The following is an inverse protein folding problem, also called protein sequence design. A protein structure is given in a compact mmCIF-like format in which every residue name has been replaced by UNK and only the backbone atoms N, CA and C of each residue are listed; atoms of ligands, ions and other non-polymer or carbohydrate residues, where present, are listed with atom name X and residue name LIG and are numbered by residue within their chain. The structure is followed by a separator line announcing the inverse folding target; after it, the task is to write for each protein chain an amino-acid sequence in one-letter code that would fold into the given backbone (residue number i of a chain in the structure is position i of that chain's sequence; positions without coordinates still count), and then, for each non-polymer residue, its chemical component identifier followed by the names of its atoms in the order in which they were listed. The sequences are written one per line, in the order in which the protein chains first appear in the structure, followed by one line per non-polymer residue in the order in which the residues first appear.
data_IF_797112078608
#
_entry.id   IF_797112078608
#
_cell.length_a   1.000
_cell.length_b   1.000
_cell.length_c   1.000
_cell.angle_alpha   90.00
_cell.angle_beta   90.00
_cell.angle_gamma   90.00
#
_symmetry.space_group_name_H-M   'P 1'
#
loop_
_entity.id
_entity.type
_entity.pdbx_description
1 polymer ?
#
# COMPACT_ATOMS: atom_id res chain seq x y z
N UNK A 1 -20.43 1.54 -23.14
CA UNK A 1 -21.59 1.29 -24.38
C UNK A 1 -22.80 2.27 -24.30
N UNK A 2 -23.40 2.27 -25.54
CA UNK A 2 -24.33 2.88 -25.18
C UNK A 2 -25.33 2.48 -26.59
N UNK A 3 -26.93 2.35 -26.31
CA UNK A 3 -27.88 1.88 -27.24
C UNK A 3 -28.35 3.40 -28.22
N UNK A 4 -28.09 3.21 -29.21
CA UNK A 4 -28.64 4.08 -30.16
C UNK A 4 -29.06 3.44 -31.78
N UNK A 5 -30.35 3.64 -31.84
CA UNK A 5 -31.62 3.66 -32.89
C UNK A 5 -31.31 1.72 -32.82
N UNK A 6 -31.40 1.03 -31.70
CA UNK A 6 -31.88 -0.07 -31.56
C UNK A 6 -30.54 -0.98 -31.35
N UNK A 7 -29.19 0.14 -31.59
CA UNK A 7 -27.80 -0.88 -31.91
C UNK A 7 -27.11 -0.57 -30.84
N UNK A 8 -26.41 -1.50 -30.14
CA UNK A 8 -25.37 -1.40 -29.04
C UNK A 8 -23.74 -0.81 -29.59
N UNK A 9 -23.27 0.46 -29.07
CA UNK A 9 -22.44 0.88 -29.97
C UNK A 9 -20.88 1.13 -28.65
N UNK A 10 -20.22 0.83 -29.14
CA UNK A 10 -19.17 0.72 -27.98
C UNK A 10 -18.16 1.85 -28.98
N UNK A 11 -17.91 2.99 -27.85
CA UNK A 11 -16.91 3.82 -28.19
C UNK A 11 -16.20 4.36 -26.63
N UNK A 12 -15.57 5.72 -26.60
CA UNK A 12 -14.84 6.05 -25.49
C UNK A 12 -15.52 7.65 -25.53
N UNK A 13 -15.70 7.55 -24.72
CA UNK A 13 -16.12 8.97 -23.93
C UNK A 13 -15.45 9.52 -22.58
N UNK A 14 -15.13 10.69 -22.18
CA UNK A 14 -14.61 11.18 -21.17
C UNK A 14 -15.81 11.54 -19.95
N UNK A 15 -14.88 10.89 -18.91
CA UNK A 15 -15.56 10.88 -17.52
C UNK A 15 -16.02 12.63 -17.49
N UNK A 16 -17.79 12.85 -17.22
CA UNK A 16 -18.00 14.27 -16.70
C UNK A 16 -17.24 14.97 -15.20
N UNK A 17 -17.32 13.92 -14.33
CA UNK A 17 -16.80 14.47 -13.43
C UNK A 17 -15.96 12.83 -12.44
N UNK A 18 -15.27 13.02 -11.70
CA UNK A 18 -14.76 12.20 -11.02
C UNK A 18 -14.11 12.50 -9.82
N UNK A 19 -14.44 11.86 -8.59
CA UNK A 19 -14.24 12.73 -7.36
C UNK A 19 -13.65 11.26 -6.40
N UNK A 20 -13.21 11.68 -5.61
CA UNK A 20 -12.42 10.51 -4.24
C UNK A 20 -11.98 11.42 -3.48
N UNK A 21 -12.93 10.84 -2.26
CA UNK A 21 -12.37 11.52 -0.77
C UNK A 21 -12.53 10.29 0.07
N UNK A 22 -10.89 10.26 0.44
CA UNK A 22 -10.40 9.49 1.38
C UNK A 22 -10.27 10.00 2.78
N UNK A 23 -10.16 9.61 3.89
CA UNK A 23 -10.33 10.27 5.09
C UNK A 23 -9.58 8.74 5.75
N UNK A 24 -8.60 9.12 6.56
CA UNK A 24 -7.82 7.82 7.64
C UNK A 24 -7.27 8.22 8.68
N UNK A 25 -7.24 7.16 9.27
CA UNK A 25 -6.41 6.97 11.23
C UNK A 25 -5.37 6.37 10.75
N UNK A 26 -3.82 6.25 11.27
CA UNK A 26 -3.25 5.65 11.85
C UNK A 26 -2.72 5.92 12.96
N UNK A 27 -2.61 4.80 13.83
CA UNK A 27 -1.79 4.50 15.11
C UNK A 27 -0.86 3.47 14.76
N UNK A 28 0.13 4.12 16.31
CA UNK A 28 1.67 3.33 16.04
C UNK A 28 1.95 3.54 17.05
N UNK A 29 2.14 2.11 18.22
CA UNK A 29 2.78 2.28 19.34
C UNK A 29 3.84 0.71 19.51
N UNK A 30 4.46 1.41 20.51
CA UNK A 30 5.98 0.70 20.74
C UNK A 30 5.54 0.29 22.10
N UNK A 31 5.91 -1.34 22.45
CA UNK A 31 5.66 -1.94 23.35
C UNK A 31 6.72 -2.79 23.76
N UNK A 32 7.65 -2.89 25.05
CA UNK A 32 8.07 -3.74 25.25
C UNK A 32 9.56 -3.12 25.61
N UNK A 33 9.97 -1.47 25.68
CA UNK A 33 10.93 -1.03 25.29
C UNK A 33 11.16 -0.97 23.58
N UNK A 34 10.09 -0.97 23.20
CA UNK A 34 10.30 -0.98 21.15
C UNK A 34 10.83 -2.29 20.82
N UNK A 35 11.28 -3.42 21.71
CA UNK A 35 11.02 -4.67 20.94
C UNK A 35 10.01 -4.93 20.34
N UNK A 36 8.57 -4.55 20.60
CA UNK A 36 7.56 -4.82 19.91
C UNK A 36 6.60 -3.77 19.47
N UNK A 37 6.82 -3.18 18.18
CA UNK A 37 6.00 -2.34 17.64
C UNK A 37 4.35 -3.03 17.02
N UNK A 38 3.39 -2.44 17.52
CA UNK A 38 1.62 -2.63 16.71
C UNK A 38 1.52 -1.46 15.90
N UNK A 39 0.87 -1.72 15.26
CA UNK A 39 0.43 0.14 14.20
C UNK A 39 -0.91 -1.06 13.13
N UNK A 40 -1.84 0.14 13.38
CA UNK A 40 -3.29 -0.31 12.89
C UNK A 40 -3.59 1.02 11.90
N UNK A 41 -4.23 0.95 10.88
CA UNK A 41 -4.84 2.15 9.92
C UNK A 41 -6.32 1.60 9.84
N UNK A 42 -7.21 2.49 9.62
CA UNK A 42 -8.56 2.33 9.15
C UNK A 42 -8.64 4.11 8.05
N UNK A 43 -9.27 3.35 6.76
CA UNK A 43 -9.74 4.24 5.84
C UNK A 43 -10.76 4.17 5.30
N UNK A 44 -11.33 5.50 4.97
CA UNK A 44 -12.66 5.34 4.19
C UNK A 44 -12.11 5.65 3.08
N UNK A 45 -12.90 5.18 2.43
CA UNK A 45 -12.74 5.77 0.48
C UNK A 45 -14.09 6.09 -0.05
N UNK A 46 -14.15 7.23 -0.30
CA UNK A 46 -15.78 7.30 -0.98
C UNK A 46 -15.47 8.68 -2.27
N UNK A 47 -16.06 7.65 -3.14
CA UNK A 47 -15.75 7.41 -4.83
C UNK A 47 -16.91 8.12 -5.28
N UNK A 48 -17.22 8.56 -6.30
CA UNK A 48 -18.38 9.69 -7.31
C UNK A 48 -17.59 9.30 -8.81
N UNK A 49 -18.45 8.56 -9.31
CA UNK A 49 -18.11 8.67 -10.89
C UNK A 49 -19.07 9.12 -11.94
N UNK A 50 -19.16 10.01 -12.51
CA UNK A 50 -20.40 10.48 -13.65
C UNK A 50 -19.84 10.47 -14.78
N UNK A 51 -20.87 9.88 -15.68
CA UNK A 51 -20.39 10.17 -17.29
C UNK A 51 -22.02 10.40 -17.73
N UNK A 52 -21.86 10.43 -19.39
CA UNK A 52 -22.79 10.94 -19.74
C UNK A 52 -24.31 10.18 -19.59
N UNK A 53 -23.90 8.57 -19.38
CA UNK A 53 -24.97 7.78 -19.37
C UNK A 53 -24.60 7.32 -17.98
N UNK A 54 -23.82 7.66 -17.24
CA UNK A 54 -23.89 7.04 -15.55
C UNK A 54 -23.72 7.92 -14.64
N UNK A 55 -23.78 7.31 -13.52
CA UNK A 55 -23.74 8.42 -11.53
C UNK A 55 -23.57 7.18 -11.13
N UNK A 56 -22.41 7.06 -10.80
CA UNK A 56 -21.55 5.66 -9.43
C UNK A 56 -21.48 6.76 -8.52
N UNK A 57 -21.73 5.86 -7.37
CA UNK A 57 -21.13 6.39 -5.66
C UNK A 57 -20.87 4.95 -5.37
N UNK A 58 -19.64 4.85 -4.53
CA UNK A 58 -19.09 4.34 -3.54
C UNK A 58 -18.49 4.47 -2.43
N UNK A 59 -18.54 3.60 -1.36
CA UNK A 59 -18.33 3.86 0.02
C UNK A 59 -18.00 2.89 0.33
N UNK A 60 -16.08 2.36 0.70
CA UNK A 60 -15.33 1.45 0.75
C UNK A 60 -14.62 1.34 2.37
N UNK A 61 -14.75 0.84 3.03
CA UNK A 61 -13.52 0.77 4.32
C UNK A 61 -12.70 -0.10 4.03
N UNK A 62 -10.97 0.32 4.49
CA UNK A 62 -9.57 -0.26 4.35
C UNK A 62 -9.25 0.01 5.76
N UNK A 63 -8.53 -0.63 5.94
CA UNK A 63 -7.92 -1.43 7.07
C UNK A 63 -6.65 -2.50 6.90
N UNK A 64 -5.78 -1.96 8.38
CA UNK A 64 -4.67 -2.51 8.54
C UNK A 64 -4.12 -2.67 9.94
N UNK A 65 -3.65 -4.27 9.89
CA UNK A 65 -2.93 -4.23 10.84
C UNK A 65 -2.19 -4.85 11.17
N UNK A 66 -0.67 -4.18 12.04
CA UNK A 66 0.68 -4.78 11.60
C UNK A 66 1.15 -4.97 13.22
N UNK A 67 2.14 -5.99 13.37
CA UNK A 67 3.12 -5.98 14.04
C UNK A 67 4.18 -6.33 13.23
N UNK A 68 5.43 -5.67 14.45
CA UNK A 68 7.04 -5.94 14.25
C UNK A 68 7.48 -6.17 15.31
N UNK A 69 7.95 -6.67 15.32
CA UNK A 69 8.94 -7.51 16.47
C UNK A 69 10.90 -7.54 16.14
N UNK A 70 11.33 -6.71 16.96
CA UNK A 70 13.19 -6.40 17.12
C UNK A 70 13.21 -7.61 17.73
N UNK A 71 14.47 -8.47 18.01
CA UNK A 71 14.96 -9.08 18.75
C UNK A 71 16.11 -9.52 18.56
N UNK A 72 17.64 -8.99 19.06
CA UNK A 72 18.91 -8.98 19.03
C UNK A 72 19.10 -8.66 17.13
N UNK A 73 19.33 -9.79 16.63
CA UNK A 73 19.62 -9.72 14.62
C UNK A 73 18.37 -10.36 14.43
N UNK A 74 17.05 -10.40 14.85
CA UNK A 74 16.16 -10.86 14.34
C UNK A 74 14.59 -9.44 14.52
N UNK A 75 14.25 -9.67 12.86
CA UNK A 75 13.10 -8.64 12.77
C UNK A 75 11.65 -9.91 12.38
N UNK A 76 11.55 -10.03 13.16
CA UNK A 76 9.58 -10.50 12.75
C UNK A 76 8.52 -9.50 12.38
N UNK A 77 7.85 -9.55 11.53
CA UNK A 77 6.71 -9.21 11.03
C UNK A 77 5.54 -9.29 10.41
N UNK A 78 4.68 -9.61 10.82
CA UNK A 78 3.32 -10.00 10.71
C UNK A 78 2.08 -8.49 9.78
N UNK A 79 1.74 -8.44 8.73
CA UNK A 79 0.15 -7.88 8.31
C UNK A 79 -0.45 -8.46 7.99
N UNK A 80 -1.80 -7.81 8.70
CA UNK A 80 -3.06 -8.14 7.93
C UNK A 80 -3.98 -7.12 7.15
N UNK A 81 -4.14 -6.86 5.99
CA UNK A 81 -4.80 -5.66 5.39
C UNK A 81 -6.11 -5.94 4.91
N UNK A 82 -7.01 -5.11 4.32
CA UNK A 82 -8.24 -5.22 3.46
C UNK A 82 -7.90 -3.81 2.93
N UNK A 83 -7.69 -3.71 1.81
CA UNK A 83 -7.67 -2.60 1.08
C UNK A 83 -9.08 -2.01 0.78
N UNK A 84 -9.14 -1.06 0.44
CA UNK A 84 -10.90 -0.31 -0.34
C UNK A 84 -10.86 -0.60 -1.92
N UNK A 85 -12.18 -1.11 -1.49
CA UNK A 85 -12.77 -1.38 -3.61
C UNK A 85 -12.28 0.14 -4.56
N UNK A 86 -12.32 -0.36 -5.60
CA UNK A 86 -12.15 0.65 -6.45
C UNK A 86 -12.91 0.92 -7.36
N UNK A 87 -13.78 2.18 -7.62
CA UNK A 87 -14.63 2.44 -8.68
C UNK A 87 -14.07 3.82 -9.16
N UNK A 88 -14.17 3.61 -10.91
CA UNK A 88 -13.63 4.23 -11.77
C UNK A 88 -14.03 4.20 -13.06
N UNK A 89 -14.88 5.38 -13.37
CA UNK A 89 -16.08 5.24 -14.65
C UNK A 89 -17.37 3.98 -14.34
N UNK A 90 -17.37 3.06 -15.31
CA UNK A 90 -18.34 1.97 -14.51
C UNK A 90 -17.61 0.95 -14.39
N UNK A 91 -16.03 0.88 -14.06
CA UNK A 91 -15.75 -0.24 -13.54
C UNK A 91 -15.43 -0.22 -12.01
N UNK A 92 -15.42 -1.38 -11.17
CA UNK A 92 -15.78 -1.38 -9.95
C UNK A 92 -14.77 -2.61 -9.24
N UNK A 93 -13.93 -2.34 -8.80
CA UNK A 93 -12.84 -3.90 -8.58
C UNK A 93 -12.87 -3.83 -6.55
N UNK A 94 -13.16 -5.00 -6.19
CA UNK A 94 -13.19 -5.08 -5.02
C UNK A 94 -11.73 -5.27 -4.38
N UNK A 95 -11.99 -4.49 -3.15
CA UNK A 95 -10.56 -4.36 -2.85
C UNK A 95 -10.42 -6.07 -2.01
N UNK A 96 -9.00 -6.22 -2.39
CA UNK A 96 -8.43 -7.29 -2.17
C UNK A 96 -7.97 -6.78 -0.24
N UNK A 97 -7.79 -8.44 0.42
CA UNK A 97 -7.65 -8.81 1.28
C UNK A 97 -5.98 -9.50 1.46
N UNK A 98 -5.39 -9.38 2.23
CA UNK A 98 -3.87 -9.59 1.69
C UNK A 98 -3.07 -9.68 3.22
N UNK A 99 -2.62 -10.63 4.07
CA UNK A 99 -1.61 -10.79 4.82
C UNK A 99 0.01 -11.24 4.77
N UNK A 100 0.56 -11.29 5.55
CA UNK A 100 2.06 -11.53 5.27
C UNK A 100 3.10 -11.97 6.71
N UNK A 101 3.76 -12.53 6.18
CA UNK A 101 4.41 -12.87 7.69
C UNK A 101 5.84 -12.74 6.87
N UNK A 102 6.84 -11.83 7.87
CA UNK A 102 8.39 -11.87 7.45
C UNK A 102 9.23 -12.13 8.79
N UNK A 103 10.62 -12.99 8.14
CA UNK A 103 11.56 -12.69 9.39
C UNK A 103 12.73 -12.09 8.63
N UNK A 104 13.29 -11.73 8.95
CA UNK A 104 14.87 -11.04 9.22
C UNK A 104 15.82 -11.78 9.89
N UNK A 105 17.15 -11.96 8.74
CA UNK A 105 17.99 -11.99 10.18
C UNK A 105 19.32 -10.96 9.81
N UNK A 106 19.77 -10.24 10.34
CA UNK A 106 20.77 -8.94 10.03
C UNK A 106 22.59 -9.88 10.65
N UNK A 107 23.12 -9.90 9.60
CA UNK A 107 24.53 -10.32 10.26
C UNK A 107 25.38 -9.36 9.39
N UNK A 108 25.58 -8.16 10.35
CA UNK A 108 26.58 -7.05 9.92
C UNK A 108 26.17 -6.45 8.77
N UNK A 109 26.46 -6.78 7.41
CA UNK A 109 26.29 -5.70 6.03
C UNK A 109 25.23 -6.82 5.59
N UNK A 110 25.25 -7.61 6.01
CA UNK A 110 24.37 -9.21 5.08
C UNK A 110 22.87 -8.98 5.71
N UNK A 111 22.00 -9.04 4.65
CA UNK A 111 20.59 -8.80 5.72
C UNK A 111 20.26 -10.37 4.79
N UNK A 112 19.55 -11.37 5.59
CA UNK A 112 18.92 -12.64 4.92
C UNK A 112 17.33 -12.53 5.22
N UNK A 113 15.92 -12.56 4.56
CA UNK A 113 15.16 -12.61 4.71
C UNK A 113 14.23 -13.72 4.00
N UNK A 114 12.93 -14.11 4.81
CA UNK A 114 12.09 -14.62 4.27
C UNK A 114 10.80 -14.39 4.54
N UNK A 115 9.88 -14.41 3.52
CA UNK A 115 8.17 -13.61 3.39
C UNK A 115 7.53 -14.53 2.82
N UNK A 116 6.39 -14.39 3.65
CA UNK A 116 5.10 -15.54 3.28
C UNK A 116 3.84 -14.65 3.21
N UNK A 117 3.84 -14.99 1.77
CA UNK A 117 2.14 -13.85 1.43
C UNK A 117 1.22 -14.97 1.43
N UNK A 118 -0.18 -14.46 1.95
CA UNK A 118 -1.29 -15.44 2.28
C UNK A 118 -0.90 -16.42 2.72
N UNK A 119 0.10 -16.53 3.82
CA UNK A 119 -0.05 -18.36 4.11
C UNK A 119 -1.02 -18.92 4.79
N UNK A 120 -2.06 -18.24 5.04
CA UNK A 120 -3.37 -18.70 5.37
C UNK A 120 -4.64 -19.32 4.12
N UNK A 121 -4.08 -18.53 3.37
CA UNK A 121 -5.35 -18.63 1.91
C UNK A 121 -4.71 -19.41 1.03
N UNK A 122 -5.71 -20.25 0.66
CA UNK A 122 -5.78 -21.49 -0.29
C UNK A 122 -5.73 -21.23 -1.87
N UNK A 123 -6.61 -20.18 -1.71
CA UNK A 123 -7.23 -19.28 -2.93
C UNK A 123 -7.17 -17.35 -3.05
N UNK A 124 -6.83 -16.92 -4.28
CA UNK A 124 -7.14 -15.86 -4.30
C UNK A 124 -8.25 -15.70 -5.30
N UNK A 125 -8.87 -14.57 -4.39
CA UNK A 125 -10.00 -13.84 -5.63
C UNK A 125 -9.95 -12.69 -5.71
N UNK A 126 -10.01 -11.60 -6.61
CA UNK A 126 -10.36 -10.58 -7.69
C UNK A 126 -11.80 -10.64 -7.86
N UNK A 127 -12.27 -9.97 -7.97
CA UNK A 127 -13.35 -9.47 -8.49
C UNK A 127 -13.70 -7.94 -9.04
N UNK A 128 -13.98 -8.17 -10.43
CA UNK A 128 -14.01 -6.78 -11.45
C UNK A 128 -15.55 -6.97 -11.95
N UNK A 129 -16.02 -5.73 -11.89
CA UNK A 129 -17.62 -5.58 -12.42
C UNK A 129 -17.35 -4.31 -13.39
N UNK A 130 -18.39 -4.65 -14.33
CA UNK A 130 -18.82 -3.49 -15.53
C UNK A 130 -19.93 -3.32 -14.85
N UNK A 131 -19.95 -1.59 -14.70
CA UNK A 131 -21.46 -1.33 -14.35
C UNK A 131 -22.43 -0.82 -15.22
N UNK A 132 -21.78 -0.84 -16.12
CA UNK A 132 -22.70 -0.77 -17.80
C UNK A 132 -23.89 -0.87 -17.53
N UNK A 133 -24.99 -0.17 -17.39
CA UNK A 133 -26.23 -0.72 -17.77
C UNK A 133 -26.80 -1.48 -19.01
N UNK A 134 -26.46 -1.17 -20.08
CA UNK A 134 -26.74 -2.12 -21.46
C UNK A 134 -25.70 -3.62 -21.64
N UNK A 135 -25.02 -3.57 -20.83
CA UNK A 135 -23.42 -4.18 -21.01
C UNK A 135 -22.51 -4.41 -20.22
N UNK A 136 -23.38 -4.61 -18.77
CA UNK A 136 -22.29 -4.77 -17.55
C UNK A 136 -21.90 -6.35 -17.77
N UNK A 137 -20.63 -6.61 -16.85
CA UNK A 137 -20.44 -8.29 -16.90
C UNK A 137 -19.15 -7.77 -15.57
N UNK A 138 -19.30 -9.22 -15.29
CA UNK A 138 -18.58 -9.84 -14.06
C UNK A 138 -17.59 -10.36 -14.54
N UNK A 139 -15.75 -9.98 -13.75
CA UNK A 139 -15.02 -10.80 -14.43
C UNK A 139 -14.22 -11.14 -12.62
N UNK A 140 -14.44 -12.46 -12.13
CA UNK A 140 -13.67 -13.11 -11.19
C UNK A 140 -12.79 -14.03 -11.69
N UNK A 141 -11.49 -13.68 -11.03
CA UNK A 141 -10.44 -14.01 -11.07
C UNK A 141 -10.24 -14.83 -9.84
N UNK A 142 -10.06 -16.21 -10.13
CA UNK A 142 -9.55 -17.14 -9.09
C UNK A 142 -8.19 -17.78 -9.80
N UNK A 143 -7.11 -17.37 -8.73
CA UNK A 143 -5.96 -17.72 -8.48
C UNK A 143 -5.49 -19.00 -7.77
N UNK A 144 -5.94 -20.47 -7.98
CA UNK A 144 -5.70 -21.32 -6.92
C UNK A 144 -4.33 -21.42 -6.94
N UNK A 145 -3.80 -22.29 -6.49
CA UNK A 145 -2.32 -22.60 -5.85
C UNK A 145 -0.77 -21.26 -6.16
N UNK A 146 -1.44 -20.13 -6.31
CA UNK A 146 -0.63 -18.90 -6.53
C UNK A 146 -0.84 -17.89 -5.24
N UNK A 147 -2.14 -18.04 -4.58
CA UNK A 147 -2.28 -17.49 -3.57
C UNK A 147 -1.26 -17.37 -2.38
N UNK A 148 -0.79 -18.22 -2.11
CA UNK A 148 0.49 -18.41 -1.26
C UNK A 148 1.60 -18.46 -1.91
N UNK A 149 2.43 -17.40 -1.79
CA UNK A 149 3.94 -16.73 -2.14
C UNK A 149 4.74 -16.77 -0.99
N UNK A 150 6.20 -17.52 -1.40
CA UNK A 150 7.60 -17.60 -0.25
C UNK A 150 8.57 -16.88 -1.23
N UNK A 151 9.02 -15.74 -0.90
CA UNK A 151 10.48 -15.04 -0.95
C UNK A 151 11.18 -15.38 -0.04
N UNK A 152 12.44 -15.52 -0.61
CA UNK A 152 13.64 -15.41 0.28
C UNK A 152 14.92 -14.24 -0.64
N UNK A 153 15.16 -13.86 0.57
CA UNK A 153 15.68 -11.96 -0.01
C UNK A 153 17.47 -12.36 0.26
N UNK A 154 18.44 -12.08 -0.30
CA UNK A 154 19.45 -11.72 0.38
C UNK A 154 20.38 -10.32 -0.25
N UNK A 155 20.46 -9.61 1.03
CA UNK A 155 21.15 -8.40 0.40
C UNK A 155 22.47 -8.12 1.11
N UNK A 156 23.30 -7.92 0.55
CA UNK A 156 24.52 -7.02 0.89
C UNK A 156 24.71 -6.07 0.62
N UNK A 157 24.98 -4.98 1.50
CA UNK A 157 25.74 -3.59 1.59
C UNK A 157 26.85 -3.57 1.63
N UNK A 158 27.32 -3.16 0.21
CA UNK A 158 29.08 -2.98 -0.04
C UNK A 158 29.13 -1.17 0.61
N UNK A 159 30.27 -1.31 1.36
CA UNK A 159 30.73 0.62 1.34
C UNK A 159 32.55 0.14 0.30
N UNK A 160 32.31 0.94 -0.43
CA UNK A 160 33.87 0.68 -0.76
C UNK A 160 34.31 2.42 -0.46
N UNK A 161 35.71 3.01 -0.43
CA UNK A 161 36.08 4.09 -0.03
C UNK A 161 36.41 4.38 1.65
N UNK A 162 37.35 5.46 2.08
CA UNK A 162 37.55 6.28 3.16
C UNK A 162 36.09 6.70 3.75
N UNK A 163 35.45 5.73 4.97
CA UNK A 163 35.05 6.78 5.61
C UNK A 163 35.05 8.16 6.26
N UNK A 164 34.99 9.18 5.21
CA UNK A 164 34.82 10.84 5.71
C UNK A 164 34.47 10.96 6.69
N UNK A 165 35.02 10.61 8.41
CA UNK A 165 34.03 11.48 8.80
C UNK A 165 33.30 13.31 8.82
N UNK A 166 32.55 13.64 8.06
CA UNK A 166 32.43 15.34 8.11
C UNK A 166 32.70 15.87 8.94
N UNK A 167 33.58 16.42 9.30
CA UNK A 167 34.05 17.00 10.56
C UNK A 167 33.08 18.25 10.97
N UNK A 168 31.97 18.01 11.52
CA UNK A 168 31.18 19.36 11.58
C UNK A 168 32.17 20.62 11.87
N UNK A 169 32.85 21.71 11.04
CA UNK A 169 33.63 22.75 11.42
C UNK A 169 32.37 23.70 11.82
N UNK A 170 32.26 23.47 13.37
CA UNK A 170 32.18 24.50 14.35
C UNK A 170 32.63 26.03 13.77
N UNK A 171 31.84 26.84 13.01
CA UNK A 171 32.57 27.84 12.58
C UNK A 171 32.28 28.99 13.81
N UNK A 172 33.49 29.04 14.52
CA UNK A 172 33.57 30.30 16.12
C UNK A 172 33.37 31.20 15.46
N UNK A 173 32.05 31.89 14.70
CA UNK A 173 32.36 33.43 15.01
C UNK A 173 32.00 34.38 16.24
N UNK A 174 33.05 34.33 16.80
CA UNK A 174 33.84 35.07 17.98
C UNK A 174 34.42 36.63 17.12
N UNK A 175 33.73 37.42 16.40
CA UNK A 175 33.58 38.32 16.18
C UNK A 175 33.41 39.50 16.97
N UNK A 176 34.62 39.43 18.32
CA UNK A 176 34.69 41.13 18.98
C UNK A 176 35.03 42.40 17.95
N UNK A 177 33.99 42.62 17.50
CA UNK A 177 34.47 44.33 16.93
C UNK A 177 34.14 45.04 17.95
N UNK A 178 35.89 45.33 18.18
CA UNK A 178 36.18 46.45 19.10
C UNK A 178 36.08 47.30 17.95
N UNK A 179 35.18 48.06 18.68
CA UNK A 179 34.86 49.37 18.12
C UNK A 179 35.94 50.84 18.85
N UNK A 180 37.03 51.08 17.59
CA UNK A 180 37.80 51.90 17.73
C UNK A 180 37.16 53.56 17.41
N UNK A 181 36.94 54.29 18.12
CA UNK A 181 36.82 55.67 17.99
C UNK A 181 36.67 56.37 16.80
#
# INVERSE_FOLDING_TARGET
IYRENGKFIHSYANHDRFQNLNVGMNVRVGMLWDILQLSGSISNDTRWSRGINYNHHHNSLGWSLEAAMLYKKFVFSARYQKNTDYLFGENFTTGEVMHYIALQYRIKKLNVGLMMLNPFEDDYCRNENNLNQYAGNTFEYHIDDSARMIWATISWNFSFGRDYKSGSKRMNNSDTDSGVM
#
